data_IF_128009423757
#
_entry.id   IF_128009423757
#
_cell.length_a   1.000
_cell.length_b   1.000
_cell.length_c   1.000
_cell.angle_alpha   90.00
_cell.angle_beta   90.00
_cell.angle_gamma   90.00
#
_symmetry.space_group_name_H-M   'P 1'
#
loop_
_entity.id
_entity.type
_entity.pdbx_description
1 polymer ?
#
# COMPACT_ATOMS: atom_id res chain seq x y z
N UNK A 1 -36.59 3.75 -17.62
CA UNK A 1 -35.79 4.63 -18.07
C UNK A 1 -34.80 5.59 -16.69
N UNK A 2 -35.87 6.57 -16.23
CA UNK A 2 -35.33 7.31 -15.38
C UNK A 2 -34.13 6.57 -13.84
N UNK A 3 -34.54 5.76 -13.46
CA UNK A 3 -34.42 4.90 -12.36
C UNK A 3 -32.68 4.77 -12.63
N UNK A 4 -32.71 4.07 -13.87
CA UNK A 4 -30.97 3.36 -14.52
C UNK A 4 -30.26 4.92 -14.35
N UNK A 5 -30.65 5.89 -15.31
CA UNK A 5 -29.85 7.35 -14.87
C UNK A 5 -29.33 7.53 -13.62
N UNK A 6 -30.27 7.53 -12.60
CA UNK A 6 -30.31 7.54 -11.14
C UNK A 6 -29.23 7.18 -10.66
N UNK A 7 -28.91 5.61 -11.31
CA UNK A 7 -28.26 4.64 -10.74
C UNK A 7 -26.73 5.43 -11.06
N UNK A 8 -26.60 4.96 -12.47
CA UNK A 8 -25.58 5.45 -12.98
C UNK A 8 -24.83 6.81 -12.89
N UNK A 9 -25.64 8.03 -12.36
CA UNK A 9 -24.46 9.00 -11.85
C UNK A 9 -24.49 8.75 -10.58
N UNK A 10 -25.32 8.43 -9.41
CA UNK A 10 -24.46 8.30 -8.04
C UNK A 10 -23.46 7.18 -8.25
N UNK A 11 -23.80 6.08 -9.13
CA UNK A 11 -22.20 5.38 -9.30
C UNK A 11 -21.25 6.35 -9.69
N UNK A 12 -20.72 6.92 -10.64
CA UNK A 12 -20.12 8.04 -11.19
C UNK A 12 -19.34 8.91 -10.35
N UNK A 13 -20.56 9.43 -9.41
CA UNK A 13 -20.08 10.36 -8.43
C UNK A 13 -19.10 9.77 -7.12
N UNK A 14 -19.79 8.66 -6.86
CA UNK A 14 -19.20 7.67 -6.12
C UNK A 14 -17.83 7.34 -6.12
N UNK A 15 -17.50 6.64 -7.44
CA UNK A 15 -16.50 6.61 -7.99
C UNK A 15 -15.30 7.99 -8.00
N UNK A 16 -15.83 8.84 -8.16
CA UNK A 16 -14.56 10.67 -8.34
C UNK A 16 -14.41 10.35 -7.20
N UNK A 17 -15.42 10.11 -6.24
CA UNK A 17 -15.19 10.52 -4.98
C UNK A 17 -14.11 9.76 -4.27
N UNK A 18 -14.35 7.94 -4.72
CA UNK A 18 -13.45 7.69 -3.94
C UNK A 18 -11.93 7.46 -4.91
N UNK A 19 -12.08 8.27 -6.04
CA UNK A 19 -10.42 8.04 -6.74
C UNK A 19 -10.31 9.13 -5.94
N UNK A 20 -10.41 10.16 -5.86
CA UNK A 20 -9.86 11.83 -5.67
C UNK A 20 -9.56 11.53 -4.37
N UNK A 21 -9.87 10.89 -3.07
CA UNK A 21 -9.27 10.43 -1.83
C UNK A 21 -7.84 9.16 -1.78
N UNK A 22 -8.08 8.88 -3.00
CA UNK A 22 -7.35 7.45 -2.83
C UNK A 22 -6.08 8.13 -3.39
N UNK A 23 -6.26 9.46 -4.63
CA UNK A 23 -4.96 10.49 -4.87
C UNK A 23 -4.72 10.93 -3.51
N UNK A 24 -5.35 11.59 -2.92
CA UNK A 24 -4.93 12.85 -1.94
C UNK A 24 -4.08 12.00 -0.80
N UNK A 25 -4.73 10.85 -0.39
CA UNK A 25 -4.27 10.07 0.34
C UNK A 25 -2.55 9.82 -0.06
N UNK A 26 -2.97 9.12 -1.05
CA UNK A 26 -1.03 8.66 -1.99
C UNK A 26 -0.39 10.39 -2.34
N UNK A 27 -0.67 11.15 -2.50
CA UNK A 27 0.24 12.94 -2.69
C UNK A 27 0.63 13.25 -0.87
N UNK A 28 -0.30 13.21 -0.25
CA UNK A 28 -0.08 13.21 1.03
C UNK A 28 1.08 12.74 1.65
N UNK A 29 1.05 11.06 1.63
CA UNK A 29 1.93 10.03 2.05
C UNK A 29 3.65 10.71 0.78
N UNK A 30 3.06 10.78 0.01
CA UNK A 30 4.52 11.35 -0.68
C UNK A 30 5.15 12.57 -0.11
N UNK A 31 4.03 13.53 0.25
CA UNK A 31 4.31 14.81 0.53
C UNK A 31 5.53 14.65 2.10
N UNK A 32 4.62 13.40 2.65
CA UNK A 32 5.31 13.50 4.39
C UNK A 32 6.65 12.77 4.09
N UNK A 33 7.05 11.80 3.19
CA UNK A 33 8.27 11.38 3.02
C UNK A 33 9.34 12.48 2.17
N UNK A 34 9.40 12.92 1.42
CA UNK A 34 9.69 14.27 1.16
C UNK A 34 10.24 15.34 2.34
N UNK A 35 9.46 15.47 2.83
CA UNK A 35 9.37 16.78 4.26
C UNK A 35 10.36 15.70 5.19
N UNK A 36 10.24 14.57 5.95
CA UNK A 36 11.03 14.05 6.34
C UNK A 36 12.30 13.98 5.84
N UNK A 37 12.63 14.10 4.70
CA UNK A 37 13.71 13.78 3.85
C UNK A 37 14.59 15.22 4.10
N UNK A 38 13.77 16.17 3.98
CA UNK A 38 14.49 17.24 3.98
C UNK A 38 14.97 17.78 5.49
N UNK A 39 14.20 17.18 6.49
CA UNK A 39 14.63 17.49 8.16
C UNK A 39 15.85 16.66 8.11
N UNK A 40 15.77 15.18 7.96
CA UNK A 40 17.09 14.58 7.96
C UNK A 40 18.45 14.78 6.93
N UNK A 41 18.27 15.73 6.24
CA UNK A 41 19.43 16.32 5.20
C UNK A 41 19.14 17.69 6.29
N UNK A 42 18.47 18.05 6.48
CA UNK A 42 19.27 19.33 7.18
C UNK A 42 20.38 18.93 8.75
N UNK A 43 19.72 17.96 9.41
CA UNK A 43 20.47 17.27 10.35
C UNK A 43 21.89 16.41 10.32
N UNK A 44 21.60 16.10 9.08
CA UNK A 44 22.87 15.02 8.55
C UNK A 44 23.71 16.01 8.10
N UNK A 45 23.29 16.26 6.74
CA UNK A 45 24.20 16.89 5.83
C UNK A 45 24.94 18.16 5.56
N UNK A 46 24.08 18.89 6.62
CA UNK A 46 24.27 20.33 6.86
C UNK A 46 25.66 20.42 7.77
N UNK A 47 25.70 20.31 9.34
CA UNK A 47 26.48 19.90 10.18
C UNK A 47 27.82 19.38 9.64
N UNK A 48 27.75 17.93 8.63
CA UNK A 48 28.69 17.57 8.72
C UNK A 48 29.33 17.49 6.96
N UNK A 49 28.91 17.97 5.72
CA UNK A 49 29.01 18.51 5.05
C UNK A 49 29.04 20.18 4.94
N UNK A 50 28.93 20.71 5.87
CA UNK A 50 28.42 22.30 5.08
C UNK A 50 27.93 22.83 4.15
N UNK A 51 26.90 21.96 3.39
CA UNK A 51 26.60 21.89 2.50
C UNK A 51 24.93 23.06 3.06
N UNK A 52 24.12 23.91 1.38
CA UNK A 52 22.97 24.47 1.99
C UNK A 52 21.93 23.77 2.32
N UNK A 53 21.08 24.13 2.99
CA UNK A 53 19.75 23.25 3.30
C UNK A 53 19.09 22.94 2.24
N UNK A 54 19.06 21.90 1.77
CA UNK A 54 18.12 21.18 0.80
C UNK A 54 16.45 21.38 0.91
N UNK A 55 15.76 22.27 0.51
CA UNK A 55 14.18 22.08 0.28
C UNK A 55 13.73 21.32 -0.16
N UNK A 56 12.17 21.03 0.29
CA UNK A 56 11.26 19.60 -0.28
C UNK A 56 11.62 19.35 -1.67
N UNK A 57 11.56 20.18 -2.73
CA UNK A 57 11.38 20.17 -3.97
C UNK A 57 12.44 19.14 -4.82
N UNK A 58 14.00 19.65 -3.90
CA UNK A 58 15.37 18.84 -4.75
C UNK A 58 14.70 17.39 -3.70
N UNK A 59 14.69 17.62 -2.99
CA UNK A 59 14.63 16.07 -2.27
C UNK A 59 13.81 15.57 -2.88
N UNK A 60 12.79 15.99 -3.55
CA UNK A 60 11.37 14.83 -3.83
C UNK A 60 12.06 14.27 -5.34
N UNK A 61 12.98 15.36 -6.30
CA UNK A 61 13.68 14.79 -7.52
C UNK A 61 14.48 13.32 -7.05
N UNK A 62 15.11 13.34 -5.66
CA UNK A 62 16.36 12.32 -5.47
C UNK A 62 15.18 11.35 -5.47
N UNK A 63 14.05 11.25 -4.10
CA UNK A 63 13.21 10.28 -4.13
C UNK A 63 12.99 9.48 -5.72
N UNK A 64 12.13 9.90 -6.57
CA UNK A 64 12.48 9.53 -7.82
C UNK A 64 13.21 9.03 -8.50
N UNK A 65 14.50 9.54 -8.14
CA UNK A 65 15.93 8.62 -9.14
C UNK A 65 16.01 7.48 -8.43
N UNK A 66 15.87 7.45 -7.64
CA UNK A 66 16.16 6.35 -6.33
C UNK A 66 15.04 5.13 -6.78
N UNK A 67 13.77 5.59 -6.49
CA UNK A 67 12.87 4.88 -6.78
C UNK A 67 12.40 4.21 -8.07
N UNK A 68 13.08 5.05 -9.16
CA UNK A 68 13.61 4.01 -10.75
C UNK A 68 14.57 3.31 -10.86
N UNK A 69 15.61 4.05 -9.64
CA UNK A 69 16.76 2.70 -9.91
C UNK A 69 16.36 1.56 -9.35
N UNK A 70 15.70 0.80 -8.69
CA UNK A 70 15.09 0.05 -7.28
C UNK A 70 13.88 -0.49 -8.04
N UNK A 71 12.89 0.01 -9.05
CA UNK A 71 11.72 -0.60 -9.27
C UNK A 71 12.53 -1.53 -10.58
N UNK A 72 13.43 -2.26 -11.03
CA UNK A 72 13.98 -3.36 -12.02
C UNK A 72 14.16 -4.46 -11.14
N UNK A 73 14.25 -4.48 -9.94
CA UNK A 73 14.96 -5.90 -9.27
C UNK A 73 13.73 -6.97 -9.34
N UNK A 74 12.32 -6.06 -8.97
CA UNK A 74 11.25 -7.20 -8.54
C UNK A 74 10.57 -8.05 -9.22
N UNK A 75 10.75 -7.07 -10.52
CA UNK A 75 9.98 -8.21 -11.87
C UNK A 75 10.26 -9.27 -12.34
N UNK A 76 11.74 -9.83 -12.04
CA UNK A 76 12.29 -11.12 -12.97
C UNK A 76 11.92 -12.29 -11.64
N UNK A 77 11.57 -12.20 -10.39
CA UNK A 77 11.15 -13.06 -9.95
C UNK A 77 9.90 -13.85 -9.93
N UNK A 78 8.92 -12.62 -9.87
CA UNK A 78 7.38 -13.02 -10.14
C UNK A 78 7.29 -14.09 -10.90
N UNK A 79 8.33 -14.16 -12.62
CA UNK A 79 8.04 -14.42 -13.89
C UNK A 79 8.39 -15.64 -13.38
N UNK A 80 9.78 -16.15 -12.62
CA UNK A 80 9.78 -17.45 -12.17
C UNK A 80 9.18 -18.26 -11.73
N UNK A 81 8.32 -18.00 -10.39
CA UNK A 81 7.83 -18.21 -9.10
C UNK A 81 6.44 -18.61 -10.51
N UNK A 82 5.56 -17.88 -11.34
CA UNK A 82 4.57 -18.07 -12.14
C UNK A 82 4.62 -19.30 -13.16
N UNK A 83 5.82 -20.03 -13.33
CA UNK A 83 6.40 -21.17 -14.02
C UNK A 83 5.84 -22.37 -13.59
N UNK A 84 6.22 -22.31 -12.27
CA UNK A 84 6.49 -23.55 -11.32
C UNK A 84 4.91 -24.58 -10.88
N UNK A 85 4.02 -23.99 -10.97
CA UNK A 85 2.61 -24.87 -10.31
C UNK A 85 1.90 -25.61 -11.38
N UNK A 86 1.65 -26.59 -11.03
CA UNK A 86 0.83 -27.51 -11.88
C UNK A 86 -0.45 -26.85 -11.28
N UNK A 87 -1.38 -27.13 -12.38
CA UNK A 87 -2.86 -26.31 -12.71
C UNK A 87 -3.83 -28.19 -11.81
N UNK A 88 -4.51 -27.91 -10.95
CA UNK A 88 -5.03 -28.99 -10.19
C UNK A 88 -6.71 -28.78 -10.65
N UNK A 89 -7.27 -29.46 -11.49
CA UNK A 89 -8.38 -29.64 -12.28
C UNK A 89 -9.65 -30.19 -10.77
N UNK A 90 -10.43 -29.76 -10.47
CA UNK A 90 -11.50 -30.50 -9.71
C UNK A 90 -12.71 -31.43 -10.58
N UNK A 91 -12.33 -32.55 -9.82
CA UNK A 91 -13.38 -33.28 -10.55
C UNK A 91 -15.34 -33.42 -9.98
N UNK A 92 -16.12 -33.83 -10.65
CA UNK A 92 -17.44 -33.68 -10.41
C UNK A 92 -18.06 -34.27 -8.79
N UNK A 93 -19.21 -33.94 -8.23
CA UNK A 93 -19.40 -34.35 -6.86
C UNK A 93 -20.74 -34.36 -7.50
N UNK A 94 -21.84 -35.40 -7.15
CA UNK A 94 -23.42 -35.77 -7.37
C UNK A 94 -24.05 -35.20 -5.96
N UNK A 95 -25.30 -35.49 -6.84
CA UNK A 95 -26.53 -34.75 -6.37
C UNK A 95 -27.38 -35.88 -5.18
N UNK A 96 -26.86 -36.06 -4.03
CA UNK A 96 -27.11 -36.55 -2.93
C UNK A 96 -26.87 -35.62 -2.00
N UNK A 97 -25.42 -34.65 -1.75
CA UNK A 97 -25.39 -34.01 -1.26
C UNK A 97 -25.62 -32.35 -1.00
N UNK A 98 -26.89 -32.18 -1.38
CA UNK A 98 -27.10 -30.76 -1.20
C UNK A 98 -27.94 -30.10 0.05
N UNK A 99 -28.33 -30.83 0.99
CA UNK A 99 -28.88 -30.43 2.22
C UNK A 99 -27.45 -30.58 3.17
N UNK A 100 -26.20 -31.35 2.91
CA UNK A 100 -25.33 -31.36 3.98
C UNK A 100 -23.92 -30.00 3.50
N UNK A 101 -24.12 -29.96 1.74
CA UNK A 101 -23.21 -29.35 1.30
C UNK A 101 -23.60 -27.93 1.45
N UNK A 102 -24.89 -27.31 1.29
CA UNK A 102 -25.30 -25.65 1.38
C UNK A 102 -24.79 -25.29 3.75
N UNK A 103 -24.98 -26.05 3.98
CA UNK A 103 -24.25 -25.91 5.43
C UNK A 103 -22.48 -25.87 5.46
N UNK A 104 -22.14 -26.65 5.11
CA UNK A 104 -20.71 -26.88 4.55
C UNK A 104 -20.41 -25.07 3.35
N UNK A 105 -20.92 -25.25 2.64
CA UNK A 105 -20.93 -23.87 1.88
C UNK A 105 -21.44 -22.45 3.00
N UNK A 106 -22.57 -22.62 3.44
CA UNK A 106 -22.73 -21.61 4.51
C UNK A 106 -21.54 -21.21 5.38
N UNK A 107 -20.97 -22.48 6.12
CA UNK A 107 -19.94 -22.59 6.96
C UNK A 107 -18.18 -21.68 6.57
N UNK A 108 -18.03 -22.42 5.30
CA UNK A 108 -17.16 -22.03 4.31
C UNK A 108 -17.29 -20.15 4.16
N UNK A 109 -18.38 -20.24 3.52
CA UNK A 109 -19.10 -18.82 3.23
C UNK A 109 -18.48 -17.70 4.41
N UNK A 110 -18.81 -18.18 5.86
CA UNK A 110 -18.44 -17.20 6.83
C UNK A 110 -17.28 -17.10 7.41
N UNK A 111 -16.61 -18.79 7.08
CA UNK A 111 -15.02 -18.44 7.26
C UNK A 111 -14.23 -17.50 6.27
N UNK A 112 -14.72 -17.53 5.00
CA UNK A 112 -14.17 -17.04 3.81
C UNK A 112 -14.57 -15.15 4.37
N UNK A 113 -15.81 -14.55 4.73
CA UNK A 113 -15.83 -13.13 4.81
C UNK A 113 -15.30 -13.01 6.05
N UNK A 114 -15.16 -13.78 7.35
CA UNK A 114 -13.67 -13.34 8.60
C UNK A 114 -12.07 -13.09 8.06
N UNK A 115 -11.75 -13.94 6.85
CA UNK A 115 -10.80 -14.02 6.93
C UNK A 115 -10.33 -13.31 5.49
N UNK A 116 -11.11 -12.44 4.69
CA UNK A 116 -11.27 -10.84 3.76
C UNK A 116 -11.06 -10.12 5.38
N UNK A 117 -12.32 -9.87 5.81
CA UNK A 117 -11.87 -8.63 6.88
C UNK A 117 -10.51 -9.11 7.83
N UNK A 118 -9.89 -9.54 8.28
CA UNK A 118 -8.69 -9.80 8.87
C UNK A 118 -7.79 -9.25 7.89
N UNK A 119 -7.69 -9.76 6.75
CA UNK A 119 -7.28 -9.52 5.76
C UNK A 119 -6.94 -7.88 5.20
N UNK A 120 -7.84 -7.32 5.38
CA UNK A 120 -8.40 -5.79 4.72
C UNK A 120 -7.98 -5.47 6.10
N UNK A 121 -8.32 -5.85 7.38
CA UNK A 121 -7.63 -4.92 8.92
C UNK A 121 -5.93 -5.16 8.28
N UNK A 122 -5.21 -6.61 8.53
CA UNK A 122 -3.81 -6.52 8.19
C UNK A 122 -3.56 -5.68 7.49
N UNK A 123 -3.98 -5.85 6.26
CA UNK A 123 -3.35 -4.43 4.70
C UNK A 123 -3.50 -3.00 5.20
N UNK A 124 -4.66 -2.83 6.04
CA UNK A 124 -4.68 -1.48 6.59
C UNK A 124 -3.93 -1.07 7.56
N UNK A 125 -3.56 -1.60 8.17
CA UNK A 125 -2.83 -1.76 9.44
C UNK A 125 -1.16 -1.49 8.96
N UNK A 126 -0.86 -2.36 8.13
CA UNK A 126 0.41 -2.28 7.48
C UNK A 126 0.85 -1.05 6.50
N UNK A 127 -0.42 -0.79 5.93
CA UNK A 127 -0.33 0.56 5.36
C UNK A 127 -0.54 1.63 6.68
N UNK A 128 -0.62 1.95 7.44
CA UNK A 128 -0.90 2.53 8.57
C UNK A 128 0.86 2.60 8.79
N UNK A 129 0.89 1.29 9.25
CA UNK A 129 2.42 1.12 10.48
C UNK A 129 3.76 1.82 9.13
N UNK A 130 3.14 1.23 7.72
CA UNK A 130 4.81 1.79 6.48
C UNK A 130 4.73 2.99 6.23
N UNK A 131 3.66 3.74 6.42
CA UNK A 131 3.06 5.29 6.37
C UNK A 131 3.52 6.10 7.11
N UNK A 132 3.30 5.74 8.85
CA UNK A 132 3.86 6.74 10.09
C UNK A 132 5.86 5.83 10.83
N UNK A 133 5.91 4.43 10.53
CA UNK A 133 6.88 4.18 11.30
C UNK A 133 8.09 4.54 10.55
N UNK A 134 8.55 4.68 9.44
CA UNK A 134 8.91 5.02 8.10
C UNK A 134 10.20 6.55 8.75
N UNK A 135 9.09 7.17 8.34
CA UNK A 135 9.07 8.87 8.77
C UNK A 135 9.07 9.24 10.28
N UNK A 136 9.27 8.22 11.16
CA UNK A 136 9.44 8.73 12.32
C UNK A 136 10.73 7.77 12.93
N UNK A 137 10.95 6.58 12.57
CA UNK A 137 11.98 5.99 12.88
C UNK A 137 13.37 6.87 12.46
N UNK A 138 12.97 6.97 11.39
CA UNK A 138 14.10 8.10 10.44
C UNK A 138 14.36 9.48 11.50
N UNK A 139 13.31 9.73 11.68
CA UNK A 139 13.47 11.18 13.04
C UNK A 139 14.21 11.18 14.00
N UNK A 140 13.35 9.83 14.72
CA UNK A 140 14.62 9.38 15.88
C UNK A 140 15.71 8.85 15.61
N UNK A 141 16.18 8.39 14.79
CA UNK A 141 17.12 7.93 14.96
C UNK A 141 18.54 9.39 14.19
N UNK A 142 17.82 10.38 13.66
CA UNK A 142 18.32 12.04 12.92
C UNK A 142 18.58 12.20 14.82
N UNK A 143 17.11 12.95 15.76
CA UNK A 143 17.75 13.43 17.10
C UNK A 143 18.55 12.37 17.53
N UNK A 144 18.99 10.99 17.70
CA UNK A 144 19.70 10.00 18.52
C UNK A 144 21.07 10.54 17.86
N UNK A 145 21.42 10.76 16.60
CA UNK A 145 22.55 10.85 16.14
C UNK A 145 22.87 12.62 16.64
N UNK A 146 22.38 13.73 16.62
CA UNK A 146 21.92 15.05 17.39
C UNK A 146 22.79 14.73 18.95
N UNK A 147 22.18 13.68 19.82
CA UNK A 147 22.64 13.86 20.66
C UNK A 147 24.07 13.77 21.26
N UNK A 148 24.53 12.92 19.89
CA UNK A 148 26.15 12.15 20.34
C UNK A 148 26.88 13.02 19.88
N UNK A 149 26.67 13.86 19.27
CA UNK A 149 27.77 15.25 18.28
C UNK A 149 27.41 16.53 18.81
#
# INVERSE_FOLDING_TARGET
MVEILAILLVLVLGIGVMLGLAVAIGALSSLLRGWVLSILWGWFMVPTFGLPELGVVPAIGMMFTITFLFQYSKISSDISAARSKPKKSPGPKNASTESAAILEEAVRIEKERKQEEKEVKMKFVSLLVNLFVGPFFSLFFGWIIHMFM
#
